data_IF_661610944584
#
_entry.id   IF_661610944584
#
_cell.length_a   1.000
_cell.length_b   1.000
_cell.length_c   1.000
_cell.angle_alpha   90.00
_cell.angle_beta   90.00
_cell.angle_gamma   90.00
#
_symmetry.space_group_name_H-M   'P 1'
#
loop_
_entity.id
_entity.type
_entity.pdbx_description
1 polymer ?
#
# COMPACT_ATOMS: atom_id res chain seq x y z
N UNK A 1 15.33 -4.35 8.54
CA UNK A 1 15.23 -3.58 9.55
C UNK A 1 14.58 -4.40 10.46
N UNK A 2 14.90 -3.28 11.96
CA UNK A 2 14.89 -4.77 13.22
C UNK A 2 13.36 -4.73 13.76
N UNK A 3 13.33 -5.40 14.13
CA UNK A 3 11.51 -5.34 15.05
C UNK A 3 11.05 -4.49 15.74
N UNK A 4 11.88 -3.81 16.66
CA UNK A 4 11.32 -2.62 17.34
C UNK A 4 11.08 -1.62 16.53
N UNK A 5 12.55 -0.86 15.27
CA UNK A 5 12.37 -0.27 14.89
C UNK A 5 10.51 -0.24 13.70
N UNK A 6 10.29 -1.40 13.58
CA UNK A 6 9.15 -1.27 12.83
C UNK A 6 8.19 -0.91 13.65
N UNK A 7 7.59 -1.15 15.05
CA UNK A 7 7.26 -1.55 16.27
C UNK A 7 6.65 0.09 16.90
N UNK A 8 7.93 1.14 16.60
CA UNK A 8 7.80 2.48 16.81
C UNK A 8 7.10 3.03 15.92
N UNK A 9 7.85 2.58 14.38
CA UNK A 9 7.24 3.07 13.33
C UNK A 9 5.89 3.25 13.45
N UNK A 10 5.36 2.14 13.87
CA UNK A 10 4.28 1.70 13.73
C UNK A 10 3.30 2.53 14.49
N UNK A 11 3.71 2.20 15.83
CA UNK A 11 3.08 3.22 16.62
C UNK A 11 3.13 4.58 16.36
N UNK A 12 4.01 4.88 16.13
CA UNK A 12 4.08 6.49 15.16
C UNK A 12 3.00 6.79 14.20
N UNK A 13 2.72 6.39 13.73
CA UNK A 13 2.03 6.00 12.15
C UNK A 13 0.71 6.11 13.09
N UNK A 14 0.28 5.16 13.47
CA UNK A 14 -0.88 5.24 14.52
C UNK A 14 -2.01 6.13 15.06
N UNK A 15 -0.54 7.08 16.02
CA UNK A 15 -1.09 7.67 16.99
C UNK A 15 -0.63 9.64 16.46
N UNK A 16 -0.39 9.74 15.50
CA UNK A 16 0.17 10.60 14.81
C UNK A 16 -1.42 11.26 13.90
N UNK A 17 -1.62 12.80 14.66
CA UNK A 17 -2.57 13.62 13.96
C UNK A 17 -2.34 14.43 12.96
N UNK A 18 -0.91 14.48 12.98
CA UNK A 18 -0.24 15.39 11.89
C UNK A 18 0.61 14.54 10.63
N UNK A 19 1.28 15.22 9.80
CA UNK A 19 1.78 14.65 8.96
C UNK A 19 3.21 13.84 9.35
N UNK A 20 3.06 12.46 9.08
CA UNK A 20 4.59 11.55 9.34
C UNK A 20 5.67 11.59 8.52
N UNK A 21 6.45 12.08 9.30
CA UNK A 21 8.08 11.93 8.94
C UNK A 21 8.99 11.49 9.27
N UNK A 22 10.12 11.12 8.91
CA UNK A 22 11.44 10.34 9.43
C UNK A 22 11.64 11.31 10.59
N UNK A 23 11.98 13.01 10.05
CA UNK A 23 12.01 14.14 10.52
C UNK A 23 11.64 14.48 11.81
N UNK A 24 10.76 14.19 12.07
CA UNK A 24 9.43 14.74 12.87
C UNK A 24 9.19 13.02 14.19
N UNK A 25 8.94 12.04 13.35
CA UNK A 25 9.73 10.97 14.72
C UNK A 25 10.89 11.24 15.76
N UNK A 26 12.43 11.51 14.98
CA UNK A 26 13.13 12.05 15.39
C UNK A 26 13.23 13.18 16.26
N UNK A 27 12.16 13.98 16.13
CA UNK A 27 11.93 15.34 17.13
C UNK A 27 11.25 14.97 17.97
N UNK A 28 10.14 14.03 17.73
CA UNK A 28 9.29 13.30 19.18
C UNK A 28 10.13 12.50 20.01
N UNK A 29 11.12 11.70 19.35
CA UNK A 29 12.30 10.93 20.35
C UNK A 29 13.03 11.96 20.90
N UNK A 30 13.45 13.36 20.92
CA UNK A 30 13.84 14.32 21.03
C UNK A 30 15.81 14.06 20.55
N UNK A 31 15.64 13.81 19.42
CA UNK A 31 17.06 13.11 18.63
C UNK A 31 17.67 11.99 18.99
N UNK A 32 17.24 11.39 19.95
CA UNK A 32 17.81 10.19 20.28
C UNK A 32 17.82 9.17 19.59
N UNK A 33 17.22 9.44 18.10
CA UNK A 33 17.43 8.29 16.86
C UNK A 33 17.27 9.01 15.79
N UNK A 34 18.29 9.57 15.15
CA UNK A 34 18.37 10.54 14.10
C UNK A 34 17.75 10.17 12.51
N UNK A 35 16.80 10.98 12.00
CA UNK A 35 15.76 10.57 11.09
C UNK A 35 16.83 10.11 9.69
N UNK A 36 18.11 10.32 9.46
CA UNK A 36 18.63 9.34 8.90
C UNK A 36 18.82 8.43 9.02
N UNK A 37 18.94 7.64 10.37
CA UNK A 37 19.37 6.18 10.49
C UNK A 37 18.07 5.54 10.77
N UNK A 38 16.57 6.57 10.96
CA UNK A 38 15.59 5.86 10.47
C UNK A 38 14.96 5.61 9.13
N UNK A 39 15.07 6.11 8.58
CA UNK A 39 14.93 6.61 6.83
C UNK A 39 16.19 5.45 6.29
N UNK A 40 16.98 5.04 6.76
CA UNK A 40 17.95 3.96 6.23
C UNK A 40 17.36 2.34 6.73
N UNK A 41 17.23 2.43 7.99
CA UNK A 41 16.07 1.55 8.50
C UNK A 41 15.22 0.90 7.90
N UNK A 42 14.37 2.30 7.44
CA UNK A 42 13.14 1.54 6.80
C UNK A 42 13.30 1.57 5.49
N UNK A 43 14.18 1.93 4.51
CA UNK A 43 14.81 1.45 3.54
C UNK A 43 15.74 0.03 3.15
N UNK A 44 16.34 -0.81 4.12
CA UNK A 44 17.19 -1.31 4.53
C UNK A 44 16.85 -2.67 3.65
N UNK A 45 15.54 -2.94 3.77
CA UNK A 45 14.99 -4.20 3.62
C UNK A 45 13.86 -4.27 2.68
N UNK A 46 13.56 -4.58 1.39
CA UNK A 46 12.78 -4.78 0.58
C UNK A 46 11.87 -5.79 1.20
N UNK A 47 10.60 -5.19 2.06
CA UNK A 47 9.46 -6.38 2.24
C UNK A 47 8.47 -6.46 1.03
N UNK A 48 8.61 -7.82 0.94
CA UNK A 48 7.44 -8.56 -0.24
C UNK A 48 6.61 -9.38 0.53
N UNK A 49 5.31 -9.38 -0.91
CA UNK A 49 3.95 -10.15 -0.46
C UNK A 49 3.86 -11.99 0.83
N UNK A 50 5.34 -12.10 0.46
CA UNK A 50 5.76 -13.46 1.34
C UNK A 50 5.59 -12.89 2.82
N UNK A 51 6.52 -11.86 2.85
CA UNK A 51 6.46 -11.17 4.33
C UNK A 51 5.49 -10.89 4.93
N UNK A 52 4.86 -9.96 4.02
CA UNK A 52 3.58 -9.59 4.54
C UNK A 52 2.62 -10.63 4.96
N UNK A 53 2.36 -11.86 4.12
CA UNK A 53 1.50 -12.91 4.41
C UNK A 53 1.83 -13.73 5.90
N UNK A 54 3.04 -13.26 6.26
CA UNK A 54 3.91 -14.22 7.57
C UNK A 54 3.18 -13.67 8.66
N UNK A 55 3.18 -12.35 8.33
CA UNK A 55 2.56 -11.22 9.72
C UNK A 55 1.07 -11.46 9.63
N UNK A 56 0.15 -11.74 8.91
CA UNK A 56 -1.37 -12.07 8.62
C UNK A 56 -1.60 -12.83 8.89
N UNK A 57 -1.12 -14.07 8.49
CA UNK A 57 -1.55 -15.65 8.56
C UNK A 57 -2.15 -16.31 10.01
N UNK A 58 -0.94 -16.00 10.82
CA UNK A 58 -1.91 -16.19 12.13
C UNK A 58 -3.17 -15.53 12.52
N UNK A 59 -3.29 -14.51 12.60
CA UNK A 59 -4.58 -13.78 12.62
C UNK A 59 -5.63 -14.03 11.75
N UNK A 60 -5.44 -14.55 10.39
CA UNK A 60 -6.98 -14.99 9.16
C UNK A 60 -6.62 -16.52 9.73
N UNK A 61 -5.99 -17.10 10.79
CA UNK A 61 -6.12 -18.21 10.97
C UNK A 61 -7.56 -18.36 12.30
N UNK A 62 -7.43 -17.06 13.15
CA UNK A 62 -7.94 -17.09 14.21
C UNK A 62 -9.43 -16.55 13.55
N UNK A 63 -9.49 -15.95 12.81
CA UNK A 63 -10.67 -15.13 12.63
C UNK A 63 -11.39 -15.86 11.19
N UNK A 64 -10.93 -17.04 10.49
CA UNK A 64 -11.52 -17.41 9.67
C UNK A 64 -12.88 -17.81 9.37
N UNK A 65 -13.74 -17.62 8.58
CA UNK A 65 -15.17 -18.17 8.87
C UNK A 65 -15.94 -18.59 7.41
N UNK A 66 -17.29 -19.27 7.52
CA UNK A 66 -17.61 -19.81 6.17
C UNK A 66 -18.24 -18.74 5.60
N UNK A 67 -18.69 -17.92 5.64
CA UNK A 67 -19.33 -16.59 5.20
C UNK A 67 -18.69 -15.50 5.07
N UNK A 68 -17.01 -15.70 5.31
CA UNK A 68 -16.30 -14.10 5.15
C UNK A 68 -16.25 -13.97 3.40
N UNK A 69 -15.64 -12.75 3.49
CA UNK A 69 -15.59 -11.77 2.23
C UNK A 69 -14.24 -11.37 1.93
N UNK A 70 -14.18 -11.57 0.09
CA UNK A 70 -12.65 -10.40 -0.23
C UNK A 70 -13.67 -9.35 -0.71
N UNK A 71 -13.19 -7.87 -0.36
CA UNK A 71 -13.47 -6.98 -0.53
C UNK A 71 -12.17 -6.21 -1.08
N UNK A 72 -12.33 -5.66 -2.84
CA UNK A 72 -10.97 -5.10 -3.36
C UNK A 72 -11.71 -3.09 -3.66
N UNK A 73 -10.63 -2.89 -3.18
CA UNK A 73 -10.98 -1.26 -3.08
C UNK A 73 -9.90 -0.27 -4.35
N UNK A 74 -9.73 0.46 -4.43
CA UNK A 74 -8.22 1.19 -5.15
C UNK A 74 -8.23 2.71 -4.13
N UNK A 75 -7.43 3.16 -3.86
CA UNK A 75 -7.10 4.45 -3.04
C UNK A 75 -6.31 5.43 -3.63
N UNK A 76 -6.46 6.11 -3.65
CA UNK A 76 -5.10 7.61 -3.76
C UNK A 76 -4.49 7.91 -2.81
N UNK A 77 -2.99 7.98 -2.29
CA UNK A 77 -2.17 8.14 -1.57
C UNK A 77 -1.97 9.90 -2.25
N UNK A 78 -2.18 10.78 -2.04
CA UNK A 78 -1.64 12.35 -2.23
C UNK A 78 0.11 12.66 -1.35
N UNK A 79 0.59 13.09 -2.78
CA UNK A 79 1.97 12.79 -2.44
C UNK A 79 2.39 14.57 -3.27
N UNK A 80 1.61 15.48 -3.01
CA UNK A 80 2.20 16.74 -3.78
C UNK A 80 4.08 17.33 -4.07
N UNK A 81 4.60 16.97 -3.08
CA UNK A 81 5.77 17.62 -3.08
C UNK A 81 7.04 16.09 -3.46
N UNK A 82 6.52 15.11 -3.84
CA UNK A 82 7.13 13.93 -4.65
C UNK A 82 7.56 14.70 -5.60
N UNK A 83 8.62 13.75 -6.37
CA UNK A 83 9.07 14.27 -7.73
C UNK A 83 8.43 12.38 -8.34
N UNK A 84 8.02 12.92 -9.66
CA UNK A 84 7.55 11.80 -10.28
C UNK A 84 8.32 10.89 -10.70
N UNK A 85 8.09 9.47 -10.72
CA UNK A 85 8.61 8.46 -10.98
C UNK A 85 7.69 7.22 -11.51
N UNK A 86 7.74 6.05 -11.25
CA UNK A 86 7.22 4.79 -11.78
C UNK A 86 5.89 4.84 -11.09
N UNK A 87 5.72 5.18 -9.65
CA UNK A 87 4.69 4.29 -8.96
C UNK A 87 3.84 6.44 -8.61
N UNK A 88 4.96 7.42 -8.55
CA UNK A 88 4.12 8.51 -8.35
C UNK A 88 3.88 9.15 -9.72
N UNK A 89 2.21 9.55 -9.71
CA UNK A 89 1.92 10.53 -11.03
C UNK A 89 0.65 11.05 -11.03
N UNK A 90 0.18 11.61 -11.59
CA UNK A 90 -0.84 12.19 -11.86
C UNK A 90 -2.21 11.03 -11.82
N UNK A 91 -3.31 11.23 -11.21
CA UNK A 91 -4.67 10.58 -11.09
C UNK A 91 -5.50 11.38 -11.16
N UNK A 92 -6.48 11.57 -11.91
CA UNK A 92 -8.30 11.86 -11.34
C UNK A 92 -8.90 10.95 -10.54
N UNK A 93 -9.20 12.31 -9.54
CA UNK A 93 -9.70 11.72 -8.17
C UNK A 93 -11.13 11.96 -8.28
N UNK A 94 -12.33 10.99 -8.86
CA UNK A 94 -13.41 11.05 -9.35
C UNK A 94 -14.34 11.63 -7.74
N UNK A 95 -14.08 11.40 -6.04
CA UNK A 95 -14.41 12.21 -5.53
C UNK A 95 -14.47 13.88 -5.34
N UNK A 96 -13.20 14.03 -5.80
CA UNK A 96 -13.23 15.47 -5.64
C UNK A 96 -13.08 16.36 -6.85
N UNK A 97 -13.39 15.51 -8.23
CA UNK A 97 -13.24 15.85 -9.38
C UNK A 97 -12.02 16.40 -10.06
N UNK A 98 -10.94 16.34 -9.25
CA UNK A 98 -9.95 17.11 -9.28
C UNK A 98 -8.35 16.06 -9.63
N UNK A 99 -7.92 16.44 -10.93
CA UNK A 99 -6.54 15.71 -11.03
C UNK A 99 -5.06 16.10 -9.32
N UNK A 100 -5.21 15.01 -8.79
CA UNK A 100 -3.58 14.30 -7.65
C UNK A 100 -2.85 14.37 -7.92
N UNK A 101 -1.31 14.90 -7.88
CA UNK A 101 -0.11 14.02 -7.80
C UNK A 101 -0.05 12.97 -6.72
N UNK A 102 -0.17 11.65 -6.60
CA UNK A 102 0.02 10.92 -5.67
C UNK A 102 0.51 9.10 -6.18
N UNK A 103 0.52 8.09 -5.63
CA UNK A 103 0.30 6.66 -5.73
C UNK A 103 -0.85 6.26 -5.51
N UNK A 104 -1.29 5.47 -6.43
CA UNK A 104 -2.72 4.64 -6.36
C UNK A 104 -2.51 3.51 -6.40
N UNK A 105 -3.26 2.73 -5.35
CA UNK A 105 -2.78 1.50 -4.78
C UNK A 105 -4.34 0.31 -4.94
N UNK A 106 -4.06 -0.61 -5.62
CA UNK A 106 -5.15 -1.49 -5.35
C UNK A 106 -5.26 -2.26 -4.05
N UNK A 107 -6.02 -2.86 -2.98
CA UNK A 107 -6.05 -3.57 -1.97
C UNK A 107 -7.35 -4.37 -2.61
N UNK A 108 -6.96 -5.54 -1.48
CA UNK A 108 -8.12 -6.14 -0.99
C UNK A 108 -7.76 -6.86 0.54
N UNK A 109 -8.84 -6.75 1.09
CA UNK A 109 -9.12 -6.45 2.87
C UNK A 109 -10.12 -8.51 2.99
N UNK A 110 -9.74 -8.88 3.77
CA UNK A 110 -10.74 -10.42 4.44
C UNK A 110 -11.37 -9.86 4.94
N UNK A 111 -12.98 -10.07 5.16
CA UNK A 111 -13.59 -9.17 5.72
C UNK A 111 -14.39 -10.77 6.18
N UNK A 112 -14.92 -10.28 7.79
CA UNK A 112 -15.38 -11.39 8.87
C UNK A 112 -16.48 -10.59 9.73
N UNK A 113 -17.24 -11.37 10.78
CA UNK A 113 -17.77 -10.45 11.50
C UNK A 113 -16.98 -10.19 12.25
N UNK A 114 -16.02 -10.45 12.63
CA UNK A 114 -14.96 -10.29 13.49
C UNK A 114 -14.07 -9.06 13.18
N UNK A 115 -13.83 -8.99 12.13
CA UNK A 115 -12.35 -8.21 11.80
C UNK A 115 -12.01 -8.14 10.31
N UNK A 116 -11.77 -6.90 9.40
CA UNK A 116 -11.27 -6.64 8.54
C UNK A 116 -9.68 -6.76 8.42
N UNK A 117 -9.06 -7.58 8.08
CA UNK A 117 -7.22 -7.85 7.91
C UNK A 117 -7.18 -7.52 6.24
N UNK A 118 -6.11 -6.78 5.92
CA UNK A 118 -5.84 -6.66 4.43
C UNK A 118 -5.49 -8.18 4.46
N UNK A 119 -5.33 -8.56 2.85
CA UNK A 119 -4.90 -9.90 2.44
C UNK A 119 -3.35 -9.35 1.24
N UNK A 120 -3.58 -8.15 0.62
CA UNK A 120 -2.54 -7.92 0.04
C UNK A 120 -2.56 -6.53 -0.35
N UNK A 121 -2.25 -6.40 -1.82
CA UNK A 121 -1.91 -4.60 -1.90
C UNK A 121 -1.09 -4.88 -3.10
N UNK A 122 -1.58 -3.66 -4.27
CA UNK A 122 -0.26 -3.56 -5.40
C UNK A 122 -0.37 -2.00 -5.95
N UNK A 123 0.65 -1.45 -5.84
CA UNK A 123 0.79 -0.49 -6.43
C UNK A 123 0.78 -0.38 -7.40
N UNK A 124 0.23 0.87 -8.45
CA UNK A 124 -0.30 0.78 -9.77
C UNK A 124 0.73 2.10 -10.43
N UNK A 125 1.62 0.70 -11.35
CA UNK A 125 2.89 1.70 -11.99
C UNK A 125 2.48 1.82 -13.15
N UNK A 126 3.30 3.35 -13.73
CA UNK A 126 3.06 4.58 -14.64
C UNK A 126 4.40 3.90 -15.49
N UNK A 127 4.46 4.08 -16.95
CA UNK A 127 5.40 4.19 -17.66
C UNK A 127 6.15 5.64 -17.42
N UNK A 128 7.51 5.44 -17.43
CA UNK A 128 8.59 6.96 -17.77
C UNK A 128 8.16 7.54 -18.73
N UNK A 129 8.04 7.22 -19.84
CA UNK A 129 7.74 8.04 -21.01
C UNK A 129 6.24 8.07 -21.46
N UNK A 130 6.19 9.14 -21.60
CA UNK A 130 4.57 9.76 -21.79
C UNK A 130 4.28 9.55 -23.33
N UNK A 131 3.36 8.75 -23.29
CA UNK A 131 2.26 8.54 -24.66
C UNK A 131 1.56 9.67 -25.35
N UNK A 132 1.44 10.02 -26.31
CA UNK A 132 0.75 11.30 -26.79
C UNK A 132 -0.77 10.90 -26.50
N UNK A 133 -2.22 11.22 -26.44
CA UNK A 133 -3.15 10.78 -26.74
C UNK A 133 -4.04 11.49 -28.10
N UNK A 134 -4.10 11.16 -29.47
CA UNK A 134 -4.50 11.50 -30.02
C UNK A 134 -5.80 12.35 -29.97
N UNK A 135 -7.34 10.97 -29.23
CA UNK A 135 -8.28 11.92 -29.13
C UNK A 135 -8.39 12.89 -28.16
N UNK A 136 -7.97 13.08 -27.06
CA UNK A 136 -7.50 14.10 -26.23
C UNK A 136 -6.58 15.25 -26.46
N UNK A 137 -6.03 14.91 -27.28
CA UNK A 137 -4.78 15.98 -27.78
C UNK A 137 -3.99 16.16 -26.37
N UNK A 138 -3.46 15.32 -25.09
CA UNK A 138 -2.68 15.92 -24.12
C UNK A 138 -1.40 14.11 -24.41
N UNK A 139 -0.62 14.33 -23.79
CA UNK A 139 0.55 13.60 -23.17
C UNK A 139 0.17 13.20 -22.13
N UNK A 140 -0.09 11.73 -21.48
CA UNK A 140 -0.55 10.90 -20.48
C UNK A 140 0.26 9.70 -20.47
N UNK A 141 0.55 9.50 -19.35
CA UNK A 141 2.05 8.32 -19.04
C UNK A 141 0.77 7.14 -18.66
N UNK A 142 1.14 5.78 -19.42
CA UNK A 142 0.26 4.61 -19.38
C UNK A 142 0.55 3.96 -17.97
N UNK A 143 -0.52 3.28 -17.70
CA UNK A 143 -0.22 2.18 -16.48
C UNK A 143 0.23 1.32 -17.44
N UNK A 144 1.07 0.28 -16.70
CA UNK A 144 1.59 -0.88 -17.13
C UNK A 144 1.02 -2.22 -16.76
N UNK A 145 -0.10 -2.13 -16.01
CA UNK A 145 -1.15 -3.46 -15.14
C UNK A 145 -2.53 -2.10 -15.10
N UNK A 146 -3.68 -2.29 -15.39
CA UNK A 146 -4.89 -2.05 -15.38
C UNK A 146 -5.27 -2.27 -14.03
N UNK A 147 -5.87 -1.22 -13.38
CA UNK A 147 -6.38 -1.80 -12.02
C UNK A 147 -7.68 -3.20 -12.05
N UNK A 148 -8.06 -3.34 -12.87
CA UNK A 148 -8.74 -4.32 -13.13
C UNK A 148 -7.99 -5.74 -12.95
N UNK A 149 -6.90 -5.80 -13.59
CA UNK A 149 -6.14 -6.76 -14.28
C UNK A 149 -4.88 -7.29 -12.52
N UNK A 150 -4.90 -5.66 -11.74
CA UNK A 150 -4.22 -5.73 -10.52
C UNK A 150 -5.46 -6.85 -9.60
N UNK A 151 -6.41 -6.11 -9.85
CA UNK A 151 -7.58 -6.87 -8.60
C UNK A 151 -7.63 -7.90 -9.08
N UNK A 152 -7.55 -8.58 -10.70
CA UNK A 152 -7.87 -10.21 -9.94
C UNK A 152 -6.76 -10.82 -10.03
N UNK A 153 -5.28 -10.47 -10.07
CA UNK A 153 -4.46 -11.15 -9.16
C UNK A 153 -4.00 -11.47 -8.20
N UNK A 154 -4.48 -10.24 -7.37
CA UNK A 154 -4.75 -9.86 -6.10
C UNK A 154 -5.76 -10.99 -5.46
N UNK A 155 -6.45 -11.16 -6.05
CA UNK A 155 -7.78 -12.14 -5.90
C UNK A 155 -7.46 -13.80 -5.60
N UNK A 156 -7.12 -14.01 -6.75
CA UNK A 156 -6.28 -15.22 -7.11
C UNK A 156 -4.96 -15.67 -6.52
N UNK A 157 -4.28 -14.76 -5.84
CA UNK A 157 -3.32 -15.02 -4.83
C UNK A 157 -3.87 -15.49 -3.41
N UNK A 158 -5.01 -14.56 -2.93
CA UNK A 158 -5.85 -14.61 -2.29
C UNK A 158 -6.45 -15.44 -1.84
N UNK A 159 -7.16 -16.09 -2.68
CA UNK A 159 -7.61 -17.13 -2.50
C UNK A 159 -6.76 -18.46 -2.39
N UNK A 160 -5.90 -18.62 -3.39
CA UNK A 160 -5.01 -19.31 -3.19
C UNK A 160 -4.12 -19.51 -1.49
N UNK A 161 -4.05 -18.21 -1.25
CA UNK A 161 -3.25 -18.27 0.26
C UNK A 161 -4.28 -19.14 1.33
N UNK A 162 -5.96 -18.16 0.85
CA UNK A 162 -6.86 -18.94 2.11
C UNK A 162 -7.44 -20.35 1.91
N UNK A 163 -7.18 -21.18 0.98
CA UNK A 163 -7.36 -22.20 0.87
C UNK A 163 -6.14 -23.31 1.39
N UNK A 164 -4.58 -22.50 1.44
CA UNK A 164 -3.93 -23.60 1.97
C UNK A 164 -3.62 -23.00 3.83
N UNK A 165 -4.67 -22.10 4.14
CA UNK A 165 -5.20 -21.52 6.06
C UNK A 165 -6.20 -22.91 5.98
N UNK A 166 -7.10 -23.15 5.34
CA UNK A 166 -7.74 -23.58 5.65
C UNK A 166 -7.68 -25.54 5.93
N UNK A 167 -6.80 -26.05 5.02
CA UNK A 167 -6.22 -27.52 5.22
C UNK A 167 -5.11 -27.56 6.23
N UNK A 168 -4.59 -26.86 6.89
CA UNK A 168 -3.49 -26.65 7.91
C UNK A 168 -3.73 -26.69 9.25
#
# INVERSE_FOLDING_TARGET
>A
MTKQMIDLYTDFLLTSTKQTSTTRLSTILDGVISHDKITRELSSEALNHHDFWKIIKPTLREIQEDNASIALDDFLLEKPHSQENSTIGFYYDHKTGKTIKGTNIVDAAYITSKARIPLDFEVVLKDMIPTWNFERGNWYREQTKTKHEIGQEILEAGLKLLTRVSLA
#
